data_IF_660436612585
#
_entry.id   IF_660436612585
#
_cell.length_a   1.000
_cell.length_b   1.000
_cell.length_c   1.000
_cell.angle_alpha   90.00
_cell.angle_beta   90.00
_cell.angle_gamma   90.00
#
_symmetry.space_group_name_H-M   'P 1'
#
loop_
_entity.id
_entity.type
_entity.pdbx_description
1 polymer ?
#
# COMPACT_ATOMS: atom_id res chain seq x y z
N UNK A 1 -56.86 44.01 32.35
CA UNK A 1 -56.28 43.46 31.30
C UNK A 1 -55.22 43.41 31.31
N UNK A 2 -55.02 42.12 31.75
CA UNK A 2 -53.64 41.38 32.49
C UNK A 2 -53.18 40.25 31.84
N UNK A 3 -54.57 39.18 31.02
CA UNK A 3 -53.88 37.84 30.23
C UNK A 3 -53.32 38.15 28.85
N UNK A 4 -53.76 39.16 28.16
CA UNK A 4 -52.75 39.78 26.56
C UNK A 4 -51.68 39.42 27.04
N UNK A 5 -50.59 39.83 27.93
CA UNK A 5 -49.48 40.41 28.35
C UNK A 5 -48.63 39.36 28.79
N UNK A 6 -49.64 38.31 29.04
CA UNK A 6 -49.32 36.92 29.93
C UNK A 6 -48.71 36.18 29.04
N UNK A 7 -50.28 35.98 27.65
CA UNK A 7 -50.24 35.22 26.83
C UNK A 7 -48.66 35.67 25.65
N UNK A 8 -48.24 36.83 25.80
CA UNK A 8 -47.32 37.25 24.84
C UNK A 8 -46.12 36.69 24.87
N UNK A 9 -45.58 37.20 26.35
CA UNK A 9 -44.71 36.52 27.11
C UNK A 9 -43.96 34.88 27.07
N UNK A 10 -45.68 34.16 26.77
CA UNK A 10 -45.40 32.66 26.82
C UNK A 10 -45.14 32.40 25.95
N UNK A 11 -45.85 33.10 24.51
CA UNK A 11 -45.48 33.05 22.96
C UNK A 11 -43.93 33.29 23.04
N UNK A 12 -43.53 34.52 23.23
CA UNK A 12 -41.76 34.73 22.95
C UNK A 12 -41.11 34.05 23.53
N UNK A 13 -40.90 33.35 24.49
CA UNK A 13 -40.64 31.86 25.74
C UNK A 13 -40.77 30.96 24.62
N UNK A 14 -41.14 30.62 24.03
CA UNK A 14 -41.57 29.21 23.18
C UNK A 14 -40.87 29.66 21.83
N UNK A 15 -40.85 30.46 21.32
CA UNK A 15 -40.32 31.12 20.00
C UNK A 15 -38.87 30.85 19.93
N UNK A 16 -38.52 31.27 21.08
CA UNK A 16 -36.78 31.25 21.54
C UNK A 16 -36.13 29.88 21.92
N UNK A 17 -37.09 28.60 22.43
CA UNK A 17 -37.07 28.01 22.59
C UNK A 17 -36.61 26.87 21.36
N UNK A 18 -37.63 27.14 20.55
CA UNK A 18 -37.63 26.50 19.29
C UNK A 18 -36.59 26.93 18.14
N UNK A 19 -36.51 27.96 18.24
CA UNK A 19 -35.24 28.22 17.67
C UNK A 19 -33.91 27.70 17.81
N UNK A 20 -33.53 27.62 19.42
CA UNK A 20 -32.73 27.04 20.07
C UNK A 20 -32.75 25.50 19.66
N UNK A 21 -33.51 25.22 19.66
CA UNK A 21 -33.83 23.52 19.01
C UNK A 21 -33.97 23.06 18.03
N UNK A 22 -33.99 23.98 16.57
CA UNK A 22 -33.51 23.83 15.76
C UNK A 22 -32.41 24.47 15.35
N UNK A 23 -31.58 25.26 15.91
CA UNK A 23 -30.40 25.80 16.05
C UNK A 23 -29.44 24.27 16.18
N UNK A 24 -29.65 23.46 17.00
CA UNK A 24 -29.52 22.33 17.86
C UNK A 24 -29.31 21.01 16.82
N UNK A 25 -30.56 21.06 15.92
CA UNK A 25 -30.82 19.87 15.21
C UNK A 25 -30.09 20.13 14.12
N UNK A 26 -29.75 21.70 12.92
CA UNK A 26 -29.27 21.86 12.36
C UNK A 26 -27.83 21.58 12.66
N UNK A 27 -26.99 21.77 13.79
CA UNK A 27 -25.41 21.45 14.15
C UNK A 27 -25.90 19.62 14.46
N UNK A 28 -26.43 19.33 14.52
CA UNK A 28 -26.80 17.57 14.74
C UNK A 28 -26.61 17.08 13.67
N UNK A 29 -27.34 17.72 12.11
CA UNK A 29 -27.40 17.16 10.90
C UNK A 29 -26.37 17.58 10.35
N UNK A 30 -25.06 17.96 10.83
CA UNK A 30 -24.20 17.87 10.37
C UNK A 30 -23.43 16.78 10.23
N UNK A 31 -23.78 15.61 9.10
CA UNK A 31 -23.72 14.02 8.73
C UNK A 31 -21.75 14.43 8.45
N UNK A 32 -21.07 13.50 8.28
CA UNK A 32 -20.15 12.75 7.95
C UNK A 32 -19.97 13.51 6.71
N UNK A 33 -18.97 14.39 6.61
CA UNK A 33 -18.36 15.86 5.49
C UNK A 33 -18.06 14.61 4.40
N UNK A 34 -18.81 14.44 3.24
CA UNK A 34 -18.34 13.22 2.02
C UNK A 34 -17.26 14.27 2.04
N UNK A 35 -16.05 13.64 2.24
CA UNK A 35 -14.84 13.53 1.53
C UNK A 35 -14.68 14.04 -0.17
N UNK A 36 -14.35 14.88 -0.30
CA UNK A 36 -13.89 15.36 -1.85
C UNK A 36 -13.97 14.19 -2.63
N UNK A 37 -13.78 14.08 -3.82
CA UNK A 37 -12.97 13.11 -4.61
C UNK A 37 -11.75 12.99 -5.05
N UNK A 38 -11.14 14.32 -4.46
CA UNK A 38 -9.76 14.47 -4.77
C UNK A 38 -9.57 14.28 -3.25
N UNK A 39 -9.96 14.07 -1.96
CA UNK A 39 -9.47 13.92 -0.72
C UNK A 39 -9.91 12.65 -0.62
N UNK A 40 -10.57 11.47 -1.05
CA UNK A 40 -10.54 10.75 -1.47
C UNK A 40 -9.77 10.01 -2.10
N UNK A 41 -9.07 10.59 -3.61
CA UNK A 41 -8.13 10.04 -3.69
C UNK A 41 -6.90 10.03 -3.40
N UNK A 42 -6.57 11.27 -2.61
CA UNK A 42 -5.05 11.37 -2.12
C UNK A 42 -5.40 10.29 -0.78
N UNK A 43 -6.39 10.20 -0.05
CA UNK A 43 -5.97 8.74 1.02
C UNK A 43 -6.13 7.59 -0.15
N UNK A 44 -6.26 7.16 -1.09
CA UNK A 44 -6.39 6.10 -1.87
C UNK A 44 -5.12 6.19 -1.64
N UNK A 45 -4.51 6.90 -2.60
CA UNK A 45 -3.28 6.95 -3.11
C UNK A 45 -2.35 6.39 -1.92
N UNK A 46 -2.27 7.25 -0.60
CA UNK A 46 -1.57 7.07 0.07
C UNK A 46 -1.50 5.18 1.13
N UNK A 47 -2.95 5.23 1.38
CA UNK A 47 -2.97 3.51 1.50
C UNK A 47 -2.49 2.70 0.63
N UNK A 48 -2.39 2.87 -1.20
CA UNK A 48 -1.69 1.95 -2.11
C UNK A 48 0.14 2.07 -1.59
N UNK A 49 0.67 3.62 -1.83
CA UNK A 49 2.04 4.21 -1.16
C UNK A 49 2.32 3.08 -0.11
N UNK A 50 1.54 2.93 1.19
CA UNK A 50 1.90 2.66 2.44
C UNK A 50 1.67 0.95 2.56
N UNK A 51 1.10 0.07 1.19
CA UNK A 51 0.87 -1.01 0.96
C UNK A 51 2.42 -1.37 0.13
N UNK A 52 2.61 -1.05 -1.23
CA UNK A 52 3.93 -0.86 -1.59
C UNK A 52 5.29 -0.93 -1.00
N UNK A 53 5.26 -0.15 -0.21
CA UNK A 53 6.25 0.07 0.90
C UNK A 53 6.96 -1.80 1.88
N UNK A 54 6.05 -2.61 1.08
CA UNK A 54 6.40 -3.78 1.77
C UNK A 54 6.72 -4.63 0.19
N UNK A 55 6.31 -4.42 -0.65
CA UNK A 55 6.67 -4.98 -1.96
C UNK A 55 7.45 -4.59 -2.55
N UNK A 56 8.28 -5.47 -3.58
CA UNK A 56 9.66 -5.81 -4.16
C UNK A 56 9.51 -6.06 -5.73
N UNK A 57 9.83 -5.91 -6.82
CA UNK A 57 10.11 -6.16 -7.55
C UNK A 57 11.34 -6.46 -8.06
N UNK A 58 11.43 -7.93 -8.91
CA UNK A 58 12.68 -8.67 -9.30
C UNK A 58 12.42 -8.62 -11.16
N UNK A 59 13.48 -8.49 -11.22
CA UNK A 59 13.68 -8.55 -12.95
C UNK A 59 14.58 -9.18 -13.35
N UNK A 60 14.44 -9.71 -14.63
CA UNK A 60 15.83 -10.32 -14.97
C UNK A 60 15.79 -12.16 -14.65
N UNK A 61 14.74 -12.84 -14.00
CA UNK A 61 14.36 -13.94 -13.52
C UNK A 61 13.89 -14.57 -14.99
N UNK A 62 15.07 -15.76 -15.05
CA UNK A 62 13.96 -16.72 -16.50
C UNK A 62 13.01 -17.73 -15.68
N UNK A 63 12.00 -17.58 -16.47
CA UNK A 63 10.87 -18.30 -15.97
C UNK A 63 10.98 -19.92 -16.01
N UNK A 64 10.85 -20.87 -14.94
CA UNK A 64 10.52 -22.09 -15.18
C UNK A 64 8.93 -22.37 -15.33
N UNK A 65 8.63 -23.93 -15.68
CA UNK A 65 7.45 -24.24 -15.33
C UNK A 65 6.75 -24.94 -14.19
N UNK A 66 7.70 -25.15 -13.28
CA UNK A 66 7.10 -25.20 -12.15
C UNK A 66 7.63 -24.89 -10.81
N UNK A 67 7.78 -23.11 -11.06
CA UNK A 67 8.73 -22.50 -10.10
C UNK A 67 7.81 -21.75 -9.04
N UNK A 68 8.52 -22.35 -7.73
CA UNK A 68 8.35 -22.46 -6.41
C UNK A 68 8.75 -20.16 -6.20
N UNK A 69 7.73 -19.18 -6.64
CA UNK A 69 8.14 -17.95 -6.46
C UNK A 69 8.80 -17.51 -4.89
N UNK A 70 8.24 -18.06 -3.93
CA UNK A 70 8.99 -18.19 -2.31
C UNK A 70 10.50 -18.57 -2.62
N UNK A 71 10.56 -19.51 -3.21
CA UNK A 71 12.25 -20.23 -3.18
C UNK A 71 12.71 -19.24 -4.32
N UNK A 72 12.60 -18.70 -4.95
CA UNK A 72 13.30 -18.19 -6.17
C UNK A 72 13.76 -16.89 -5.06
N UNK A 73 12.63 -16.36 -4.17
CA UNK A 73 13.39 -15.05 -3.44
C UNK A 73 14.23 -15.26 -2.43
N UNK A 74 13.81 -16.34 -2.23
CA UNK A 74 15.03 -16.65 -0.82
C UNK A 74 15.98 -17.06 -1.33
N UNK A 75 16.37 -17.51 -2.84
CA UNK A 75 17.59 -17.84 -2.98
C UNK A 75 18.39 -16.36 -3.81
N UNK A 76 17.13 -15.43 -4.16
CA UNK A 76 17.96 -14.05 -4.34
C UNK A 76 18.19 -13.20 -3.88
N UNK A 77 17.69 -13.56 -2.44
CA UNK A 77 18.21 -13.26 -0.93
C UNK A 77 19.76 -13.90 -0.30
N UNK A 78 19.32 -14.81 -0.58
CA UNK A 78 21.00 -15.72 -0.42
C UNK A 78 22.24 -15.13 -1.30
N UNK A 79 21.92 -14.77 -2.49
CA UNK A 79 22.90 -14.72 -2.93
C UNK A 79 22.99 -13.26 -2.98
N UNK A 80 22.50 -12.08 -2.13
CA UNK A 80 22.69 -10.65 -1.33
C UNK A 80 23.39 -10.92 -0.65
N UNK A 81 23.64 -12.19 0.37
CA UNK A 81 23.79 -12.58 1.69
C UNK A 81 22.86 -12.09 2.65
N UNK A 82 21.77 -12.29 1.99
CA UNK A 82 20.49 -11.74 3.30
C UNK A 82 19.74 -13.50 3.41
N UNK A 83 19.42 -13.45 4.67
CA UNK A 83 18.65 -14.56 4.99
C UNK A 83 17.33 -14.12 5.11
N UNK A 84 16.56 -14.57 4.00
CA UNK A 84 14.94 -14.53 4.71
C UNK A 84 14.33 -15.83 4.98
N UNK A 85 13.23 -16.00 5.65
CA UNK A 85 12.74 -16.98 6.11
C UNK A 85 11.20 -16.91 5.95
N UNK A 86 11.04 -17.80 5.43
CA UNK A 86 9.48 -17.98 4.85
C UNK A 86 8.60 -17.22 5.46
N UNK A 87 8.34 -16.90 7.01
CA UNK A 87 7.46 -16.34 6.98
C UNK A 87 7.66 -14.67 7.25
N UNK A 88 8.73 -14.67 6.66
CA UNK A 88 9.41 -13.47 6.55
C UNK A 88 8.13 -12.56 5.18
N UNK A 89 7.60 -13.50 4.08
CA UNK A 89 7.33 -13.28 3.18
C UNK A 89 5.43 -13.57 3.24
N UNK A 90 4.93 -12.60 2.86
CA UNK A 90 3.56 -12.74 2.76
C UNK A 90 3.06 -13.34 1.53
N UNK A 91 3.68 -13.37 0.22
CA UNK A 91 3.59 -13.93 -0.56
C UNK A 91 4.28 -13.01 -1.75
N UNK A 92 4.62 -14.31 -3.17
CA UNK A 92 5.42 -14.04 -4.12
C UNK A 92 4.89 -14.57 -5.39
N UNK A 93 4.89 -13.62 -6.24
CA UNK A 93 4.36 -14.19 -7.48
C UNK A 93 4.25 -13.50 -9.11
N UNK A 94 4.50 -14.00 -9.98
CA UNK A 94 4.86 -13.52 -11.29
C UNK A 94 4.36 -12.66 -12.12
N UNK A 95 4.39 -11.70 -12.28
CA UNK A 95 3.69 -10.56 -13.59
C UNK A 95 4.44 -11.28 -14.91
N UNK A 96 3.08 -11.95 -15.81
CA UNK A 96 3.70 -12.23 -17.23
C UNK A 96 3.69 -10.78 -17.95
N UNK A 97 4.95 -10.33 -18.37
CA UNK A 97 4.67 -9.35 -19.33
C UNK A 97 4.07 -10.14 -21.34
N UNK A 98 3.39 -9.57 -21.53
CA UNK A 98 2.95 -10.34 -23.14
C UNK A 98 3.99 -11.05 -24.13
N UNK A 99 5.12 -10.61 -23.49
CA UNK A 99 5.76 -11.19 -24.88
C UNK A 99 7.54 -11.42 -24.26
N UNK A 100 7.93 -11.40 -23.36
CA UNK A 100 9.30 -11.74 -22.62
C UNK A 100 9.21 -13.25 -22.07
N UNK A 101 10.63 -13.87 -22.02
CA UNK A 101 11.02 -15.00 -21.56
C UNK A 101 11.27 -14.75 -19.60
N UNK A 102 11.89 -13.91 -20.11
CA UNK A 102 11.93 -13.37 -18.01
C UNK A 102 10.47 -12.53 -17.84
N UNK A 103 10.22 -13.06 -16.66
CA UNK A 103 8.81 -12.78 -15.66
C UNK A 103 9.00 -11.96 -14.70
N UNK A 104 8.48 -11.14 -14.49
CA UNK A 104 9.15 -9.96 -13.50
C UNK A 104 8.42 -10.74 -11.82
N UNK A 105 9.22 -11.29 -11.13
CA UNK A 105 8.88 -11.74 -9.81
C UNK A 105 7.94 -10.35 -8.86
N UNK A 106 7.16 -10.65 -8.23
CA UNK A 106 6.64 -9.58 -7.10
C UNK A 106 6.84 -10.09 -6.02
N UNK A 107 7.11 -9.68 -4.58
CA UNK A 107 7.28 -10.40 -3.66
C UNK A 107 7.15 -9.04 -2.57
N UNK A 108 6.43 -9.96 -1.89
CA UNK A 108 5.58 -8.79 -0.69
C UNK A 108 5.94 -9.32 1.22
N UNK A 109 6.77 -8.63 1.47
CA UNK A 109 7.08 -8.94 2.79
C UNK A 109 6.34 -8.11 3.58
N UNK A 110 6.89 -9.15 4.91
CA UNK A 110 5.99 -8.83 5.95
C UNK A 110 6.45 -7.78 6.72
N UNK A 111 7.92 -7.11 6.90
CA UNK A 111 8.64 -5.97 7.45
C UNK A 111 9.30 -5.51 6.60
N UNK A 112 8.70 -4.18 6.22
CA UNK A 112 9.38 -3.19 5.13
C UNK A 112 11.13 -2.99 5.81
N UNK A 113 11.63 -3.13 6.81
CA UNK A 113 12.68 -2.97 7.31
C UNK A 113 13.44 -4.44 6.43
N UNK A 114 12.92 -5.64 6.29
CA UNK A 114 13.51 -6.50 5.71
C UNK A 114 13.65 -6.18 3.99
N UNK A 115 12.87 -5.56 3.46
CA UNK A 115 12.47 -5.29 2.15
C UNK A 115 14.12 -4.09 1.68
N UNK A 116 14.05 -3.39 2.96
CA UNK A 116 15.40 -2.31 2.82
C UNK A 116 16.37 -2.87 2.84
N UNK A 117 16.74 -3.79 3.36
CA UNK A 117 17.95 -4.55 3.62
C UNK A 117 18.01 -5.42 2.55
N UNK A 118 17.16 -5.92 2.01
CA UNK A 118 17.66 -6.12 0.25
C UNK A 118 17.58 -5.70 -0.66
N UNK A 119 17.10 -4.48 -0.75
CA UNK A 119 17.33 -3.45 -1.71
C UNK A 119 18.89 -2.56 -1.59
N UNK A 120 18.91 -2.30 -0.44
CA UNK A 120 20.51 -1.89 0.24
C UNK A 120 21.81 -2.94 -0.24
N UNK A 121 21.29 -4.39 -0.04
CA UNK A 121 22.19 -5.12 -0.75
C UNK A 121 22.38 -5.56 -2.06
N UNK A 122 21.54 -5.13 -2.56
CA UNK A 122 21.44 -5.21 -4.30
C UNK A 122 22.40 -4.19 -4.65
N UNK A 123 21.89 -2.39 -4.04
CA UNK A 123 22.66 -1.57 -4.54
C UNK A 123 23.91 -1.47 -4.48
N UNK A 124 24.69 -2.14 -3.37
CA UNK A 124 26.24 -2.36 -2.94
C UNK A 124 26.84 -3.81 -4.22
N UNK A 125 25.84 -4.33 -4.48
CA UNK A 125 26.32 -5.36 -5.60
C UNK A 125 25.67 -5.14 -7.07
N UNK A 126 25.69 -4.10 -7.25
CA UNK A 126 25.50 -2.94 -8.60
C UNK A 126 24.41 -3.98 -9.48
N UNK A 127 23.40 -4.64 -8.96
CA UNK A 127 23.00 -5.83 -9.83
C UNK A 127 23.00 -6.75 -10.20
N UNK A 128 24.29 -7.34 -10.14
CA UNK A 128 25.04 -8.51 -10.39
C UNK A 128 24.63 -9.41 -8.95
N UNK A 129 23.83 -10.78 -9.27
CA UNK A 129 23.56 -11.64 -8.72
C UNK A 129 24.43 -12.55 -9.36
N UNK A 130 25.67 -13.39 -9.30
CA UNK A 130 26.14 -14.16 -9.50
C UNK A 130 25.59 -15.45 -8.64
N UNK A 131 24.71 -16.49 -10.02
CA UNK A 131 24.47 -17.53 -9.08
C UNK A 131 25.40 -18.73 -9.58
N UNK A 132 26.22 -18.65 -8.74
CA UNK A 132 27.00 -20.05 -9.44
C UNK A 132 26.41 -21.37 -9.26
N UNK A 133 25.49 -21.33 -8.31
CA UNK A 133 25.02 -22.69 -7.93
C UNK A 133 24.09 -23.46 -8.36
N UNK A 134 23.65 -22.65 -9.80
CA UNK A 134 22.84 -23.82 -10.34
C UNK A 134 23.25 -23.72 -11.88
N UNK A 135 23.60 -25.24 -12.31
CA UNK A 135 24.60 -24.87 -13.41
C UNK A 135 23.56 -24.42 -15.41
N UNK A 136 22.34 -23.78 -14.93
CA UNK A 136 21.56 -23.37 -15.87
C UNK A 136 21.53 -21.80 -15.92
N UNK A 137 22.05 -21.35 -15.35
CA UNK A 137 21.35 -19.73 -15.24
C UNK A 137 23.08 -18.94 -16.30
N UNK A 138 22.07 -18.28 -17.71
CA UNK A 138 22.96 -17.70 -18.41
C UNK A 138 23.21 -16.18 -17.03
N UNK A 139 24.58 -15.83 -17.41
CA UNK A 139 25.15 -14.69 -16.82
C UNK A 139 24.36 -13.46 -16.63
N UNK A 140 22.80 -13.70 -16.55
CA UNK A 140 21.49 -12.21 -16.94
C UNK A 140 21.63 -11.50 -15.40
N UNK A 141 21.65 -10.37 -15.44
CA UNK A 141 21.60 -9.24 -14.47
C UNK A 141 20.50 -9.15 -14.17
N UNK A 142 20.61 -9.35 -12.70
CA UNK A 142 19.22 -9.33 -11.87
C UNK A 142 18.68 -8.31 -10.87
N UNK A 143 17.94 -7.16 -11.79
CA UNK A 143 17.48 -6.15 -10.60
C UNK A 143 16.67 -5.88 -9.93
N UNK A 144 16.57 -5.63 -8.70
CA UNK A 144 16.19 -5.51 -7.43
C UNK A 144 15.65 -4.12 -7.85
N UNK A 145 14.31 -3.75 -7.72
CA UNK A 145 13.49 -2.78 -7.83
C UNK A 145 12.48 -2.20 -6.67
N UNK A 146 12.22 -1.17 -6.41
CA UNK A 146 10.88 -0.35 -5.20
C UNK A 146 10.10 -0.75 -6.38
N UNK A 147 8.83 -0.64 -5.91
CA UNK A 147 7.70 -1.11 -6.83
C UNK A 147 7.20 0.57 -6.61
N UNK A 148 7.14 1.13 -7.49
CA UNK A 148 7.30 3.08 -7.68
C UNK A 148 5.86 3.02 -8.99
N UNK A 149 5.53 4.01 -8.79
CA UNK A 149 4.65 4.43 -10.31
C UNK A 149 5.51 5.04 -11.42
N UNK A 150 5.15 4.58 -12.61
CA UNK A 150 6.05 5.47 -13.52
C UNK A 150 4.91 6.99 -13.48
N UNK A 151 4.60 7.65 -13.95
CA UNK A 151 4.51 9.00 -13.54
C UNK A 151 4.35 8.96 -15.52
#
# INVERSE_FOLDING_TARGET
MCALAAGHTTLDERLRHLETSVSVLASSISGPKIASIGEFSARFERLENEKRDYELIIFGLLSTSSENCINTLSLVAASLGVSLVNTEVVCAFRISARASSSRSLIAKLTIIARRNELLACARRHRGVLAFDTLTSWPSSRISLLERCDGS
#
